data_IF_126225429005
#
_entry.id   IF_126225429005
#
_cell.length_a   1.000
_cell.length_b   1.000
_cell.length_c   1.000
_cell.angle_alpha   90.00
_cell.angle_beta   90.00
_cell.angle_gamma   90.00
#
_symmetry.space_group_name_H-M   'P 1'
#
loop_
_entity.id
_entity.type
_entity.pdbx_description
1 polymer ?
#
# COMPACT_ATOMS: atom_id res chain seq x y z
N UNK A 1 35.03 -16.33 6.22
CA UNK A 1 34.14 -17.25 7.21
C UNK A 1 33.29 -16.45 7.91
N UNK A 2 32.10 -17.33 8.34
CA UNK A 2 31.28 -17.38 9.20
C UNK A 2 31.45 -16.65 10.73
N UNK A 3 30.91 -15.57 11.28
CA UNK A 3 31.05 -14.98 12.31
C UNK A 3 30.55 -15.58 13.48
N UNK A 4 28.92 -15.76 13.44
CA UNK A 4 27.84 -16.37 14.37
C UNK A 4 27.72 -18.13 14.40
N UNK A 5 27.53 -18.67 13.17
CA UNK A 5 27.31 -19.47 12.83
C UNK A 5 28.35 -20.36 12.61
N UNK A 6 29.16 -21.59 13.76
CA UNK A 6 30.53 -22.45 13.91
C UNK A 6 30.12 -23.85 13.79
N UNK A 7 31.16 -24.13 12.66
CA UNK A 7 31.26 -25.51 12.81
C UNK A 7 29.62 -26.76 12.18
N UNK A 8 28.92 -25.89 11.59
CA UNK A 8 27.74 -25.99 11.20
C UNK A 8 27.97 -28.09 10.47
N UNK A 9 26.87 -28.55 10.77
CA UNK A 9 27.08 -29.93 10.27
C UNK A 9 25.84 -30.82 9.73
N UNK A 10 25.02 -30.02 9.92
CA UNK A 10 23.79 -30.37 8.85
C UNK A 10 22.39 -28.90 9.10
N UNK A 11 21.44 -29.40 8.24
CA UNK A 11 20.67 -28.31 7.99
C UNK A 11 19.83 -28.16 9.65
N UNK A 12 19.71 -29.09 10.36
CA UNK A 12 19.19 -29.18 11.59
C UNK A 12 20.11 -28.09 12.23
N UNK A 13 21.16 -28.76 12.41
CA UNK A 13 22.25 -27.95 13.27
C UNK A 13 21.86 -26.58 13.09
N UNK A 14 22.38 -26.39 11.75
CA UNK A 14 22.25 -24.53 11.39
C UNK A 14 20.65 -23.87 12.14
N UNK A 15 19.61 -24.52 11.88
CA UNK A 15 18.16 -24.27 12.28
C UNK A 15 18.55 -24.05 14.00
N UNK A 16 19.04 -25.09 14.75
CA UNK A 16 19.18 -24.73 16.28
C UNK A 16 20.01 -23.70 16.68
N UNK A 17 21.37 -23.63 15.92
CA UNK A 17 22.22 -22.22 16.12
C UNK A 17 21.83 -21.38 15.93
N UNK A 18 20.58 -21.59 14.91
CA UNK A 18 20.05 -20.12 14.62
C UNK A 18 19.21 -19.48 15.68
N UNK A 19 18.00 -20.61 16.10
CA UNK A 19 16.97 -20.97 17.30
C UNK A 19 17.98 -19.87 18.60
N UNK A 20 19.51 -20.76 18.64
CA UNK A 20 19.67 -20.43 20.04
C UNK A 20 20.18 -18.74 20.05
N UNK A 21 20.94 -18.17 19.01
CA UNK A 21 21.64 -17.01 18.55
C UNK A 21 20.31 -16.14 18.22
N UNK A 22 19.29 -16.41 18.12
CA UNK A 22 18.02 -15.60 17.90
C UNK A 22 17.30 -14.89 18.86
N UNK A 23 17.29 -16.25 20.15
CA UNK A 23 16.66 -16.06 21.44
C UNK A 23 17.54 -15.15 22.38
N UNK A 24 18.85 -15.20 22.19
CA UNK A 24 19.62 -14.34 23.30
C UNK A 24 19.56 -12.59 22.15
N UNK A 25 19.46 -12.52 21.22
CA UNK A 25 20.00 -11.33 20.40
C UNK A 25 18.62 -10.55 20.15
N UNK A 26 17.63 -11.28 20.11
CA UNK A 26 16.09 -10.68 19.97
C UNK A 26 15.98 -9.40 20.93
N UNK A 27 15.20 -8.18 20.46
CA UNK A 27 15.37 -6.82 21.55
C UNK A 27 14.25 -7.22 22.58
N UNK A 28 13.39 -7.55 22.37
CA UNK A 28 12.12 -8.16 23.76
C UNK A 28 13.18 -9.21 24.53
N UNK A 29 14.17 -9.60 24.65
CA UNK A 29 15.17 -10.63 25.66
C UNK A 29 16.15 -9.58 25.77
N UNK A 30 16.29 -8.10 25.34
CA UNK A 30 17.40 -7.20 26.07
C UNK A 30 18.61 -7.54 24.86
N UNK A 31 18.01 -8.30 23.54
CA UNK A 31 19.20 -8.42 22.37
C UNK A 31 19.61 -6.79 21.92
N UNK A 32 20.80 -7.21 21.20
CA UNK A 32 21.15 -6.30 19.86
C UNK A 32 20.68 -6.41 18.80
N UNK A 33 19.79 -5.20 18.13
CA UNK A 33 19.59 -5.05 17.08
C UNK A 33 20.52 -5.22 15.92
N UNK A 34 21.73 -4.81 15.70
CA UNK A 34 22.78 -5.06 14.82
C UNK A 34 23.56 -6.78 14.91
N UNK A 35 23.51 -7.25 15.97
CA UNK A 35 23.86 -8.68 15.96
C UNK A 35 23.06 -9.35 15.61
N UNK A 36 21.69 -9.76 15.97
CA UNK A 36 20.34 -10.34 15.39
C UNK A 36 20.59 -10.65 14.06
N UNK A 37 21.05 -9.38 13.40
CA UNK A 37 20.29 -9.06 11.85
C UNK A 37 21.56 -9.48 10.87
N UNK A 38 22.50 -9.49 11.43
CA UNK A 38 24.11 -10.25 11.58
C UNK A 38 23.78 -11.34 11.15
N UNK A 39 23.66 -11.72 12.22
CA UNK A 39 22.86 -13.26 12.37
C UNK A 39 22.05 -13.88 11.37
N UNK A 40 20.87 -12.90 10.87
CA UNK A 40 19.85 -13.46 10.03
C UNK A 40 20.51 -13.22 8.49
N UNK A 41 21.47 -12.33 8.29
CA UNK A 41 22.15 -12.26 7.07
C UNK A 41 23.18 -13.55 6.77
N UNK A 42 23.88 -14.45 7.97
CA UNK A 42 24.60 -15.31 7.66
C UNK A 42 23.86 -16.52 7.80
N UNK A 43 22.75 -17.05 8.18
CA UNK A 43 21.29 -17.61 8.01
C UNK A 43 21.29 -17.70 6.59
N UNK A 44 20.41 -16.61 5.79
CA UNK A 44 20.11 -16.77 4.76
C UNK A 44 21.56 -17.04 3.29
N UNK A 45 22.51 -16.64 3.89
CA UNK A 45 23.37 -17.49 2.84
C UNK A 45 24.19 -18.40 3.19
N UNK A 46 23.94 -19.27 4.49
CA UNK A 46 23.90 -20.80 4.96
C UNK A 46 22.90 -21.63 4.33
N UNK A 47 21.52 -21.27 4.68
CA UNK A 47 20.35 -22.15 4.34
C UNK A 47 20.19 -22.89 3.26
N UNK A 48 20.19 -22.39 1.84
CA UNK A 48 20.42 -22.76 0.38
C UNK A 48 21.39 -23.73 0.41
N UNK A 49 22.72 -23.73 1.20
CA UNK A 49 23.48 -24.74 0.99
C UNK A 49 23.25 -25.95 1.33
N UNK A 50 23.26 -25.28 2.83
CA UNK A 50 22.46 -26.67 3.77
C UNK A 50 21.31 -27.44 3.36
N UNK A 51 20.60 -26.63 2.66
CA UNK A 51 19.39 -27.19 2.09
C UNK A 51 19.36 -28.55 1.04
N UNK A 52 20.38 -27.30 -0.09
CA UNK A 52 20.84 -28.49 -0.64
C UNK A 52 21.89 -29.58 -0.69
N UNK A 53 22.65 -29.71 0.25
CA UNK A 53 22.96 -30.76 0.70
C UNK A 53 22.33 -32.09 1.57
N UNK A 54 21.34 -31.40 2.40
CA UNK A 54 20.56 -31.89 3.30
C UNK A 54 19.57 -33.12 1.79
N UNK A 55 18.51 -32.27 0.87
CA UNK A 55 18.65 -32.93 -0.49
C UNK A 55 18.88 -33.57 -0.99
N UNK A 56 20.02 -33.87 -1.24
CA UNK A 56 21.28 -34.69 -2.02
C UNK A 56 21.82 -35.81 -0.75
N UNK A 57 21.65 -35.61 0.53
CA UNK A 57 22.12 -36.67 1.09
C UNK A 57 21.02 -37.65 1.58
N UNK A 58 19.78 -37.18 1.93
CA UNK A 58 18.33 -37.86 1.76
C UNK A 58 17.52 -37.52 0.77
N UNK A 59 17.30 -38.15 -0.18
CA UNK A 59 16.88 -38.00 -1.61
C UNK A 59 15.53 -38.21 -1.36
N UNK A 60 15.08 -39.05 -0.63
CA UNK A 60 13.05 -39.70 -0.09
C UNK A 60 12.96 -38.68 1.13
N UNK A 61 13.65 -37.68 2.03
CA UNK A 61 13.23 -36.65 2.44
C UNK A 61 13.36 -35.46 2.68
N UNK A 62 13.32 -34.65 1.23
CA UNK A 62 13.70 -33.12 0.67
C UNK A 62 12.72 -32.51 1.13
N UNK A 63 13.24 -31.35 1.97
CA UNK A 63 12.70 -30.34 2.69
C UNK A 63 12.59 -29.42 1.40
N UNK A 64 11.18 -28.75 1.63
CA UNK A 64 10.79 -27.59 0.68
C UNK A 64 11.20 -26.37 1.47
N UNK A 65 11.52 -26.42 2.63
CA UNK A 65 11.70 -25.17 3.59
C UNK A 65 12.44 -24.10 3.16
N UNK A 66 12.55 -22.60 3.51
CA UNK A 66 13.18 -22.03 3.20
C UNK A 66 13.99 -21.09 4.49
N UNK A 67 14.64 -20.32 4.50
CA UNK A 67 15.57 -19.40 5.59
C UNK A 67 14.21 -18.59 6.16
N UNK A 68 13.24 -17.91 5.08
CA UNK A 68 12.24 -16.78 5.61
C UNK A 68 11.53 -17.97 6.44
N UNK A 69 11.12 -19.44 5.79
CA UNK A 69 9.85 -20.00 6.55
C UNK A 69 10.13 -20.73 7.64
N UNK A 70 11.60 -20.75 8.03
CA UNK A 70 11.97 -20.88 9.08
C UNK A 70 12.42 -20.43 10.56
N UNK A 71 12.40 -19.27 9.68
CA UNK A 71 12.50 -17.59 10.58
C UNK A 71 10.96 -17.48 10.86
N UNK A 72 10.21 -17.41 10.25
CA UNK A 72 8.57 -16.88 10.56
C UNK A 72 8.11 -18.02 11.49
N UNK A 73 8.46 -19.34 11.27
CA UNK A 73 7.65 -20.23 12.13
C UNK A 73 8.24 -19.91 13.60
N UNK A 74 9.53 -20.23 13.43
CA UNK A 74 10.29 -19.48 15.26
C UNK A 74 9.70 -18.14 15.44
N UNK A 75 9.76 -17.27 14.91
CA UNK A 75 9.13 -15.99 15.18
C UNK A 75 7.39 -16.25 15.87
N UNK A 76 6.60 -17.25 15.00
CA UNK A 76 5.29 -17.55 15.72
C UNK A 76 5.31 -18.59 16.59
N UNK A 77 6.70 -19.07 17.07
CA UNK A 77 6.83 -20.22 17.94
C UNK A 77 6.78 -19.34 19.40
N UNK A 78 7.57 -18.08 19.32
CA UNK A 78 7.51 -17.48 19.93
C UNK A 78 7.03 -16.28 20.95
N UNK A 79 5.92 -16.07 19.61
CA UNK A 79 4.69 -15.20 19.86
C UNK A 79 4.77 -13.89 19.76
N UNK A 80 6.23 -13.32 18.59
CA UNK A 80 6.90 -12.24 18.34
C UNK A 80 5.90 -12.15 17.26
N UNK A 81 4.58 -12.22 16.84
CA UNK A 81 3.65 -12.10 15.48
C UNK A 81 2.75 -10.49 15.70
N UNK A 82 2.06 -9.64 15.37
CA UNK A 82 1.59 -8.62 15.59
C UNK A 82 -0.03 -8.71 15.60
N UNK A 83 -0.44 -8.18 16.40
CA UNK A 83 -1.55 -8.54 16.66
C UNK A 83 -3.02 -9.18 15.19
N UNK A 84 -2.51 -8.48 13.76
CA UNK A 84 -3.23 -8.53 12.90
C UNK A 84 -2.70 -9.03 11.66
N UNK A 85 -1.31 -9.65 11.93
CA UNK A 85 -0.61 -10.63 11.48
C UNK A 85 -0.98 -11.70 10.36
N UNK A 86 -1.24 -12.22 9.25
CA UNK A 86 -1.97 -12.87 8.19
C UNK A 86 -0.41 -13.45 7.37
N UNK A 87 0.17 -14.55 7.28
CA UNK A 87 0.83 -14.91 5.94
C UNK A 87 0.12 -15.22 4.95
N UNK A 88 -1.06 -14.82 4.96
CA UNK A 88 -1.51 -15.06 3.94
C UNK A 88 -2.27 -13.99 3.15
N UNK A 89 -1.73 -12.93 3.22
CA UNK A 89 -2.10 -11.86 3.04
C UNK A 89 -1.22 -10.79 2.66
N UNK A 90 -1.05 -10.57 1.21
CA UNK A 90 -0.12 -9.56 0.30
C UNK A 90 -0.30 -8.27 1.09
N UNK A 91 1.04 -8.01 1.00
CA UNK A 91 1.37 -6.41 1.25
C UNK A 91 0.08 -5.16 0.36
N UNK A 92 0.02 -6.18 -0.30
CA UNK A 92 -0.73 -4.98 -1.60
C UNK A 92 -2.58 -5.26 -0.93
N UNK A 93 -2.82 -5.79 -0.02
CA UNK A 93 -4.16 -6.32 0.90
C UNK A 93 -4.39 -5.43 1.83
N UNK A 94 -2.95 -5.64 2.55
CA UNK A 94 -2.66 -5.03 3.74
C UNK A 94 -3.09 -3.96 3.64
N UNK A 95 -1.93 -2.85 2.41
CA UNK A 95 -2.21 -1.64 2.00
C UNK A 95 -3.66 -0.87 1.66
N UNK A 96 -4.70 -1.99 1.45
CA UNK A 96 -5.67 -1.64 1.29
C UNK A 96 -6.89 -1.71 2.29
N UNK A 97 -6.31 -2.34 3.05
CA UNK A 97 -7.18 -2.65 4.46
C UNK A 97 -6.75 -1.09 5.53
N UNK A 98 -5.37 -1.14 5.47
CA UNK A 98 -5.33 0.37 6.34
C UNK A 98 -5.82 1.55 5.56
N UNK A 99 -5.67 1.61 3.94
CA UNK A 99 -6.39 3.02 3.43
C UNK A 99 -7.85 2.93 3.36
N UNK A 100 -8.59 1.72 3.91
CA UNK A 100 -10.28 1.51 3.87
C UNK A 100 -10.06 1.65 5.90
N UNK A 101 -9.72 1.46 6.84
CA UNK A 101 -9.13 2.33 7.62
C UNK A 101 -9.56 3.21 8.49
N UNK A 102 -8.59 3.81 7.09
CA UNK A 102 -7.87 5.15 7.12
C UNK A 102 -9.20 6.20 6.56
N UNK A 103 -10.19 5.58 5.97
CA UNK A 103 -11.63 6.22 5.52
C UNK A 103 -12.76 5.83 6.60
N UNK A 104 -12.56 4.81 6.55
CA UNK A 104 -14.18 4.77 7.69
C UNK A 104 -14.14 5.68 9.15
N UNK A 105 -12.63 5.58 10.09
CA UNK A 105 -12.29 5.91 11.08
C UNK A 105 -12.10 7.57 10.97
N UNK A 106 -11.22 7.81 10.13
CA UNK A 106 -11.04 9.21 9.67
C UNK A 106 -11.32 10.04 8.38
N UNK A 107 -12.66 10.27 8.14
CA UNK A 107 -13.10 10.59 6.54
C UNK A 107 -12.73 11.88 6.50
N UNK A 108 -12.90 12.94 7.18
CA UNK A 108 -12.53 14.17 7.15
C UNK A 108 -10.54 14.35 6.30
N UNK A 109 -10.09 13.03 7.08
CA UNK A 109 -8.35 13.06 6.39
C UNK A 109 -7.84 13.04 5.26
N UNK A 110 -7.09 12.59 4.23
CA UNK A 110 -6.50 12.14 3.16
C UNK A 110 -5.32 11.88 3.36
N UNK A 111 -5.47 10.35 3.42
CA UNK A 111 -4.04 9.69 3.34
C UNK A 111 -3.75 8.97 2.13
N UNK A 112 -2.10 9.29 1.39
CA UNK A 112 -2.15 8.33 0.49
C UNK A 112 -1.41 6.86 1.21
N UNK A 113 -2.12 5.71 1.15
CA UNK A 113 -1.25 4.49 1.44
C UNK A 113 -1.06 4.22 -0.13
N UNK A 114 0.00 3.30 -0.17
CA UNK A 114 0.94 2.98 -1.52
C UNK A 114 1.66 1.61 -0.76
N UNK A 115 1.64 0.60 -1.64
CA UNK A 115 2.08 -0.80 -1.10
C UNK A 115 3.60 -0.81 -2.51
N UNK A 116 4.79 -1.15 -1.97
CA UNK A 116 6.11 -1.56 -3.33
C UNK A 116 6.62 -2.72 -2.98
N UNK A 117 7.13 -3.28 -4.27
CA UNK A 117 8.02 -4.35 -4.02
C UNK A 117 9.09 -3.83 -4.60
N UNK A 118 10.49 -4.90 -4.00
CA UNK A 118 11.61 -4.78 -4.82
C UNK A 118 12.52 -6.18 -4.04
N UNK A 119 14.03 -6.32 -4.95
CA UNK A 119 14.12 -7.20 -4.40
C UNK A 119 15.00 -7.31 -3.25
N UNK A 120 14.11 -8.29 -2.23
CA UNK A 120 14.72 -8.47 -1.05
C UNK A 120 13.51 -8.17 -0.01
N UNK A 121 12.31 -7.37 -0.52
CA UNK A 121 11.09 -7.12 0.36
C UNK A 121 9.94 -6.84 -0.43
N UNK A 122 8.97 -5.63 0.22
CA UNK A 122 8.12 -5.07 -0.08
C UNK A 122 7.95 -3.96 1.10
N UNK A 123 6.62 -2.57 0.83
CA UNK A 123 7.17 -1.61 1.76
C UNK A 123 5.02 -1.46 1.46
N UNK A 124 5.11 -0.93 2.95
CA UNK A 124 4.50 0.32 2.90
C UNK A 124 4.47 1.68 3.44
N UNK A 125 4.04 2.50 2.11
CA UNK A 125 4.24 3.99 2.60
C UNK A 125 3.16 4.45 2.82
N UNK A 126 2.94 5.52 3.61
CA UNK A 126 1.52 6.57 4.55
C UNK A 126 2.30 7.75 4.00
N UNK A 127 1.29 8.67 3.72
CA UNK A 127 1.52 9.93 3.81
C UNK A 127 0.46 10.57 4.18
N UNK A 128 0.22 11.42 4.90
CA UNK A 128 -0.91 12.31 5.86
C UNK A 128 -0.82 13.60 4.45
N UNK A 129 -1.63 13.51 3.65
CA UNK A 129 -1.47 14.53 2.64
C UNK A 129 -2.62 15.88 2.92
N UNK A 130 -3.91 15.46 4.01
CA UNK A 130 -4.73 16.67 4.06
C UNK A 130 -5.31 16.43 5.54
N UNK A 131 -5.50 17.08 6.39
CA UNK A 131 -6.28 17.17 7.86
C UNK A 131 -7.22 18.21 7.66
N UNK A 132 -8.28 17.92 8.93
CA UNK A 132 -9.12 18.98 8.88
C UNK A 132 -9.10 20.05 9.58
N UNK A 133 -8.11 19.92 9.85
CA UNK A 133 -7.38 20.86 11.31
C UNK A 133 -6.28 21.15 11.47
N UNK A 134 -5.48 22.03 11.79
CA UNK A 134 -3.97 22.22 12.55
C UNK A 134 -3.17 21.07 13.36
N UNK A 135 -2.18 20.26 12.76
CA UNK A 135 -2.04 19.35 13.41
C UNK A 135 -0.65 19.68 14.12
N UNK A 136 0.01 20.23 13.59
CA UNK A 136 1.13 21.21 14.48
C UNK A 136 1.22 22.08 15.87
N UNK A 137 1.78 21.75 16.89
CA UNK A 137 1.64 22.91 17.44
C UNK A 137 2.70 23.96 17.39
N UNK A 138 2.03 24.59 16.13
CA UNK A 138 3.13 25.98 15.63
C UNK A 138 3.52 27.12 16.69
N UNK A 139 3.08 27.16 18.05
CA UNK A 139 4.53 27.58 19.17
C UNK A 139 5.67 26.88 19.39
N UNK A 140 5.83 25.43 19.51
CA UNK A 140 6.45 24.53 20.18
C UNK A 140 7.93 24.55 18.70
N UNK A 141 6.97 24.21 17.23
CA UNK A 141 7.83 24.48 16.13
C UNK A 141 8.45 25.22 16.19
N UNK A 142 7.92 26.43 16.17
CA UNK A 142 8.54 27.97 15.86
C UNK A 142 9.44 28.22 16.83
N UNK A 143 9.92 27.49 17.88
CA UNK A 143 10.45 27.05 19.14
C UNK A 143 11.90 26.91 18.56
N UNK A 144 11.33 25.49 18.39
CA UNK A 144 12.65 24.39 18.43
C UNK A 144 13.20 24.83 16.96
N UNK A 145 12.37 25.86 15.74
CA UNK A 145 13.33 26.16 15.11
C UNK A 145 14.17 27.07 15.46
N UNK A 146 13.73 28.27 15.79
CA UNK A 146 14.49 29.00 16.37
C UNK A 146 16.18 28.96 17.53
N UNK A 147 15.40 27.67 18.23
CA UNK A 147 16.50 27.13 18.91
C UNK A 147 17.95 26.33 17.88
N UNK A 148 17.09 25.72 17.05
CA UNK A 148 18.24 25.12 16.16
C UNK A 148 19.05 26.06 15.12
N UNK A 149 18.75 27.09 14.99
CA UNK A 149 18.85 28.25 14.13
C UNK A 149 19.80 28.89 15.00
N UNK A 150 19.75 29.17 16.35
CA UNK A 150 21.05 29.42 17.66
C UNK A 150 22.08 28.34 17.93
N UNK A 151 21.97 27.01 17.36
CA UNK A 151 22.86 26.26 17.00
C UNK A 151 23.70 25.93 16.10
N UNK A 152 23.33 26.46 15.00
CA UNK A 152 24.07 26.54 13.82
C UNK A 152 24.89 27.18 14.07
N UNK A 153 24.63 29.12 14.67
CA UNK A 153 25.26 30.24 14.68
C UNK A 153 26.44 29.64 15.67
N UNK A 154 26.08 28.99 16.64
CA UNK A 154 27.26 28.09 17.92
C UNK A 154 28.52 27.53 17.19
N UNK A 155 27.83 26.49 15.86
CA UNK A 155 28.37 25.94 15.24
C UNK A 155 28.42 24.12 15.84
N UNK A 156 26.96 24.61 16.37
CA UNK A 156 26.45 23.08 16.69
C UNK A 156 26.01 22.37 15.25
N UNK A 157 26.56 21.69 14.34
CA UNK A 157 25.92 21.11 13.14
C UNK A 157 25.06 20.26 13.59
N UNK A 158 23.74 19.79 13.29
CA UNK A 158 22.86 18.46 13.01
C UNK A 158 23.12 17.95 14.56
N UNK A 159 22.99 18.65 15.61
CA UNK A 159 22.62 18.31 17.27
C UNK A 159 21.32 19.08 17.64
N UNK A 160 20.02 18.46 17.77
CA UNK A 160 18.65 18.88 18.52
C UNK A 160 18.23 20.20 17.63
N UNK A 161 16.94 20.67 17.99
CA UNK A 161 15.91 21.36 17.34
C UNK A 161 15.14 20.74 16.05
N UNK A 162 14.04 21.26 15.75
CA UNK A 162 13.43 21.20 14.17
C UNK A 162 13.90 21.89 13.11
N UNK A 163 14.65 21.47 12.39
CA UNK A 163 15.30 21.98 10.99
C UNK A 163 14.46 22.55 9.77
N UNK A 164 13.68 22.69 10.56
CA UNK A 164 12.13 23.24 9.09
C UNK A 164 11.27 24.24 9.97
N UNK A 165 11.31 25.19 9.24
CA UNK A 165 9.80 26.54 9.01
C UNK A 165 8.81 25.71 8.97
N UNK A 166 8.20 25.34 9.90
CA UNK A 166 6.90 24.54 9.33
C UNK A 166 5.42 25.73 8.95
N UNK A 167 5.49 26.77 9.31
CA UNK A 167 4.64 27.84 9.25
C UNK A 167 4.95 28.16 7.84
N UNK A 168 6.18 28.40 7.27
CA UNK A 168 6.45 28.84 5.73
C UNK A 168 6.06 27.98 5.45
N UNK A 169 6.51 26.64 5.57
CA UNK A 169 6.74 25.26 4.77
C UNK A 169 4.86 24.52 4.45
N UNK A 170 3.89 25.35 5.35
CA UNK A 170 2.48 25.00 5.12
C UNK A 170 2.13 26.52 4.16
N UNK A 171 2.57 27.40 4.15
CA UNK A 171 2.16 28.55 3.37
C UNK A 171 2.66 28.89 1.91
N UNK A 172 4.21 27.59 1.95
CA UNK A 172 4.49 27.94 0.62
C UNK A 172 3.89 26.30 -0.38
N UNK A 173 3.21 25.65 0.78
CA UNK A 173 2.40 24.16 -0.33
C UNK A 173 2.84 23.03 -0.04
N UNK A 174 4.70 23.65 0.39
CA UNK A 174 5.16 22.38 0.06
C UNK A 174 5.25 21.66 1.55
N UNK A 175 4.72 21.69 2.56
CA UNK A 175 5.17 20.96 3.99
C UNK A 175 5.10 19.39 4.01
N UNK A 176 6.88 18.72 3.95
CA UNK A 176 6.83 17.28 4.12
C UNK A 176 7.63 16.91 5.03
N UNK A 177 7.69 15.90 5.48
CA UNK A 177 8.21 15.68 7.02
C UNK A 177 8.35 14.23 6.76
N UNK A 178 9.36 13.65 7.03
CA UNK A 178 9.69 11.96 6.95
C UNK A 178 10.07 11.47 8.30
N UNK A 179 8.89 11.16 8.78
CA UNK A 179 8.90 11.10 10.12
C UNK A 179 9.35 9.25 10.48
N UNK A 180 8.99 8.48 9.45
CA UNK A 180 9.50 6.83 9.37
C UNK A 180 8.65 6.51 10.58
N UNK A 181 8.86 6.56 12.08
CA UNK A 181 7.91 6.38 13.04
C UNK A 181 6.88 7.07 13.76
N UNK A 182 6.53 6.95 14.44
CA UNK A 182 5.47 7.99 15.55
C UNK A 182 6.15 7.60 17.00
N UNK A 183 6.52 8.96 17.17
CA UNK A 183 6.78 8.62 19.14
C UNK A 183 6.51 9.52 19.98
N UNK A 184 7.05 9.25 21.24
CA UNK A 184 6.45 10.47 22.16
C UNK A 184 7.48 11.55 22.21
N UNK A 185 8.93 11.35 21.15
CA UNK A 185 9.98 12.60 20.84
C UNK A 185 8.93 14.10 20.09
N UNK A 186 8.12 13.02 19.04
CA UNK A 186 7.45 14.10 17.98
C UNK A 186 6.21 14.64 18.57
N UNK A 187 5.86 14.15 19.54
CA UNK A 187 4.63 14.55 20.42
C UNK A 187 4.73 16.17 20.36
N UNK A 188 5.81 16.63 21.00
CA UNK A 188 5.99 17.69 21.31
C UNK A 188 5.81 19.03 19.97
N UNK A 189 6.11 18.27 18.76
CA UNK A 189 5.77 19.25 17.62
C UNK A 189 4.10 19.05 16.96
N UNK A 190 2.95 18.66 17.55
CA UNK A 190 2.19 18.15 17.19
C UNK A 190 0.56 18.42 18.07
N UNK A 191 -0.32 19.04 17.79
CA UNK A 191 -1.40 19.49 18.44
C UNK A 191 -2.00 17.79 19.25
N UNK A 192 -2.45 17.88 20.44
CA UNK A 192 -3.28 16.16 20.83
C UNK A 192 -3.70 15.36 19.98
N UNK A 193 -4.75 16.19 19.10
CA UNK A 193 -5.47 15.70 18.57
C UNK A 193 -5.05 15.11 17.25
N UNK A 194 -3.55 16.02 16.58
CA UNK A 194 -3.10 15.48 15.37
C UNK A 194 -2.00 14.36 15.58
N UNK A 195 -1.09 14.37 17.16
CA UNK A 195 -0.63 13.43 17.21
C UNK A 195 -1.23 11.72 17.53
N UNK A 196 -2.38 11.86 18.06
CA UNK A 196 -3.60 10.51 18.54
C UNK A 196 -3.89 9.49 16.95
N UNK A 197 -3.88 11.07 16.10
CA UNK A 197 -4.54 10.85 15.04
C UNK A 197 -3.41 9.77 13.95
N UNK A 198 -2.44 10.52 14.20
CA UNK A 198 -1.03 9.73 13.44
C UNK A 198 -0.54 8.48 13.93
N UNK A 199 -0.64 8.83 15.49
CA UNK A 199 -0.38 7.10 16.14
C UNK A 199 -1.14 6.28 16.46
N UNK A 200 -2.24 6.31 15.95
CA UNK A 200 -3.53 5.54 15.77
C UNK A 200 -3.28 4.77 14.27
N UNK A 201 -3.01 5.78 13.37
CA UNK A 201 -2.78 4.98 11.96
C UNK A 201 -1.41 4.17 11.74
N UNK A 202 -0.69 4.62 12.60
CA UNK A 202 0.83 3.96 12.77
C UNK A 202 0.59 3.06 13.32
N UNK A 203 0.18 2.40 14.58
CA UNK A 203 0.12 1.65 15.88
C UNK A 203 -1.07 0.39 14.83
N UNK A 204 -1.92 1.25 13.94
CA UNK A 204 -2.80 -0.04 12.90
C UNK A 204 -2.22 -0.46 11.74
N UNK A 205 -1.03 0.31 11.25
CA UNK A 205 -0.25 -0.47 10.06
C UNK A 205 0.31 -1.42 10.86
N UNK A 206 1.24 -0.89 11.87
CA UNK A 206 2.34 -1.66 12.69
C UNK A 206 1.95 -3.02 13.39
N UNK A 207 -0.04 -3.18 13.38
CA UNK A 207 -0.27 -4.58 13.76
C UNK A 207 -0.56 -5.35 12.81
N UNK A 208 -0.61 -4.88 11.41
CA UNK A 208 -0.27 -5.78 10.48
C UNK A 208 1.17 -6.11 10.31
N UNK A 209 2.36 -6.11 10.76
CA UNK A 209 3.75 -6.37 10.81
C UNK A 209 4.12 -7.22 12.14
N UNK A 210 5.09 -7.82 12.50
CA UNK A 210 6.02 -8.62 13.36
C UNK A 210 5.31 -7.67 14.35
N UNK A 211 5.71 -8.11 15.60
CA UNK A 211 6.04 -7.50 17.12
C UNK A 211 7.25 -6.79 17.19
N UNK A 212 6.71 -5.42 17.64
CA UNK A 212 8.32 -4.45 17.80
C UNK A 212 9.03 -4.05 16.76
N UNK A 213 8.57 -4.65 15.45
CA UNK A 213 9.07 -4.41 13.77
C UNK A 213 9.40 -2.49 13.70
N UNK A 214 10.36 -1.98 14.11
CA UNK A 214 10.81 -0.92 13.83
C UNK A 214 11.45 -0.37 12.60
N UNK A 215 11.26 0.29 11.20
CA UNK A 215 11.80 0.25 9.65
C UNK A 215 13.27 1.34 10.09
N UNK A 216 13.32 1.85 11.08
CA UNK A 216 14.83 2.32 11.61
C UNK A 216 15.48 1.70 12.26
N UNK A 217 15.11 0.25 13.11
CA UNK A 217 16.09 -0.63 14.13
C UNK A 217 16.18 -1.97 12.93
N UNK A 218 15.16 -2.51 12.49
CA UNK A 218 14.80 -4.03 12.03
C UNK A 218 14.56 -4.07 10.48
N UNK A 219 15.70 -3.75 9.91
CA UNK A 219 16.25 -4.26 8.45
C UNK A 219 16.36 -5.74 8.18
N UNK A 220 15.74 -6.30 9.23
CA UNK A 220 16.54 -7.67 9.37
C UNK A 220 15.11 -8.89 9.55
N UNK A 221 13.86 -8.54 9.05
CA UNK A 221 13.21 -9.25 8.86
C UNK A 221 11.91 -8.91 9.27
N UNK A 222 11.31 -7.95 9.08
CA UNK A 222 9.56 -7.36 9.21
C UNK A 222 8.80 -7.66 7.79
N UNK A 223 7.27 -7.94 7.75
CA UNK A 223 6.75 -8.53 6.78
C UNK A 223 6.05 -7.02 5.70
N UNK A 224 6.62 -6.37 6.18
CA UNK A 224 6.92 -4.97 5.02
C UNK A 224 7.72 -4.05 5.20
N UNK A 225 8.55 -3.20 5.18
CA UNK A 225 8.78 -2.05 5.00
C UNK A 225 7.97 -1.32 5.84
N UNK A 226 7.89 -0.20 6.60
CA UNK A 226 6.92 0.74 6.91
C UNK A 226 7.88 2.10 6.25
N UNK A 227 6.64 3.54 6.05
CA UNK A 227 7.84 4.71 5.96
C UNK A 227 6.27 5.65 5.99
N UNK A 228 5.99 6.49 7.60
CA UNK A 228 5.30 7.41 8.01
C UNK A 228 5.69 8.33 7.51
N UNK A 229 4.70 9.54 6.78
CA UNK A 229 5.27 10.73 6.17
C UNK A 229 4.18 11.80 6.44
N UNK A 230 4.56 13.02 6.65
CA UNK A 230 3.81 13.83 6.56
C UNK A 230 4.11 14.59 5.28
N UNK A 231 3.10 14.57 4.14
CA UNK A 231 2.67 15.47 2.60
C UNK A 231 3.91 14.47 2.18
N UNK A 232 4.25 14.84 0.84
CA UNK A 232 5.42 13.74 0.30
C UNK A 232 6.41 15.16 -0.16
N UNK A 233 7.64 14.93 -0.98
CA UNK A 233 8.26 15.92 -1.51
C UNK A 233 7.95 16.76 -2.73
N UNK A 234 7.06 16.23 -3.18
CA UNK A 234 6.19 16.50 -4.83
C UNK A 234 4.92 17.21 -4.70
N UNK A 235 4.72 17.07 -2.78
CA UNK A 235 3.09 17.52 -2.76
C UNK A 235 2.97 17.94 -1.38
N UNK A 236 2.87 19.18 -1.04
CA UNK A 236 3.22 18.92 0.56
C UNK A 236 1.50 19.05 1.09
N UNK A 237 1.69 18.80 2.32
CA UNK A 237 0.35 18.61 3.47
C UNK A 237 -0.43 19.79 3.83
N UNK A 238 -1.29 19.71 3.67
CA UNK A 238 -2.61 20.63 3.66
C UNK A 238 -3.57 20.71 5.23
N UNK A 239 -3.88 21.92 5.65
CA UNK A 239 -5.17 21.93 6.63
C UNK A 239 -5.88 22.12 5.84
N UNK A 240 -6.94 21.32 5.18
CA UNK A 240 -8.58 21.93 4.83
C UNK A 240 -9.70 21.15 5.12
N UNK A 241 -10.18 22.56 5.87
CA UNK A 241 -11.13 22.34 6.32
C UNK A 241 -12.47 21.45 6.12
N UNK A 242 -12.91 20.41 6.69
CA UNK A 242 -14.02 19.80 6.31
C UNK A 242 -14.57 19.22 7.55
N UNK A 243 -16.08 19.25 6.71
CA UNK A 243 -16.78 18.59 8.02
C UNK A 243 -17.48 17.04 7.56
N UNK A 244 -17.63 16.41 8.30
CA UNK A 244 -17.79 15.29 7.86
C UNK A 244 -19.40 14.64 7.72
N UNK A 245 -19.39 14.60 6.27
CA UNK A 245 -20.72 13.92 5.51
C UNK A 245 -21.39 12.51 5.97
N UNK A 246 -22.11 12.43 7.39
CA UNK A 246 -22.31 11.53 7.58
C UNK A 246 -23.40 10.46 6.31
N UNK A 247 -22.91 9.26 6.11
CA UNK A 247 -23.74 8.54 5.64
C UNK A 247 -24.58 7.41 5.68
N UNK A 248 -25.54 8.22 6.44
CA UNK A 248 -26.85 7.51 7.06
C UNK A 248 -27.49 6.51 6.25
N UNK A 249 -27.40 5.07 6.56
CA UNK A 249 -27.58 4.49 6.35
C UNK A 249 -29.58 4.38 5.44
N UNK A 250 -29.71 3.91 4.29
CA UNK A 250 -31.41 3.89 4.08
C UNK A 250 -32.11 4.59 3.95
N UNK A 251 -32.40 5.70 2.72
CA UNK A 251 -34.14 5.94 2.55
C UNK A 251 -33.91 5.95 1.14
N UNK A 252 -35.14 5.80 0.75
CA UNK A 252 -35.43 5.61 -0.71
C UNK A 252 -36.10 6.90 -1.62
N UNK A 253 -35.66 7.84 -2.31
CA UNK A 253 -36.11 8.93 -2.39
C UNK A 253 -37.38 8.79 -4.28
N UNK A 254 -39.07 8.93 -3.60
CA UNK A 254 -39.92 8.85 -4.44
C UNK A 254 -39.44 10.23 -5.23
N UNK A 255 -39.83 10.95 -6.30
CA UNK A 255 -39.90 11.68 -7.36
C UNK A 255 -40.15 13.37 -6.75
N UNK A 256 -39.62 14.10 -7.07
CA UNK A 256 -39.94 15.02 -7.89
C UNK A 256 -40.75 16.13 -7.81
N UNK A 257 -40.66 17.68 -7.47
CA UNK A 257 -39.88 18.89 -8.94
C UNK A 257 -39.79 19.95 -8.14
N UNK A 258 -39.16 21.26 -8.50
CA UNK A 258 -38.68 20.67 -9.84
C UNK A 258 -37.76 22.42 -10.45
N UNK A 259 -37.03 22.36 -11.24
CA UNK A 259 -36.51 23.43 -11.75
C UNK A 259 -35.86 24.53 -11.34
N UNK A 260 -34.73 25.31 -11.55
CA UNK A 260 -33.75 25.90 -12.92
C UNK A 260 -32.39 25.16 -12.48
N UNK A 261 -31.87 25.36 -13.29
CA UNK A 261 -31.19 25.39 -14.71
C UNK A 261 -29.63 25.97 -15.16
N UNK A 262 -28.71 25.45 -16.10
CA UNK A 262 -28.54 24.24 -17.01
C UNK A 262 -27.44 24.15 -17.36
N UNK A 263 -27.35 23.04 -17.68
CA UNK A 263 -26.02 22.59 -18.67
C UNK A 263 -25.71 21.17 -19.44
N UNK A 264 -25.33 20.68 -20.51
CA UNK A 264 -25.78 20.26 -21.51
C UNK A 264 -25.51 18.67 -20.96
N UNK A 265 -26.73 17.36 -21.94
CA UNK A 265 -27.01 16.35 -21.14
C UNK A 265 -25.62 15.43 -22.31
N UNK A 266 -25.31 14.17 -21.24
CA UNK A 266 -24.63 12.88 -21.45
C UNK A 266 -25.69 11.91 -21.65
N UNK A 267 -25.94 11.27 -22.85
CA UNK A 267 -26.94 10.38 -22.61
C UNK A 267 -27.44 9.07 -22.41
N UNK A 268 -28.52 8.49 -22.52
CA UNK A 268 -28.67 7.40 -21.82
C UNK A 268 -27.90 6.44 -22.25
N UNK A 269 -27.42 4.88 -21.91
CA UNK A 269 -26.97 3.66 -22.48
C UNK A 269 -28.35 3.09 -22.95
N UNK A 270 -28.37 2.00 -24.17
CA UNK A 270 -29.56 1.44 -24.73
C UNK A 270 -28.63 0.13 -24.46
N UNK A 271 -29.79 -0.51 -23.51
CA UNK A 271 -29.61 -2.11 -23.58
C UNK A 271 -30.27 -2.95 -24.93
N UNK A 272 -28.77 -3.58 -25.80
CA UNK A 272 -29.85 -4.39 -27.37
C UNK A 272 -29.64 -5.35 -27.20
N UNK A 273 -30.91 -6.09 -27.25
CA UNK A 273 -30.98 -7.54 -27.71
C UNK A 273 -31.06 -8.11 -29.06
N UNK A 274 -29.84 -8.75 -29.75
CA UNK A 274 -29.95 -8.87 -30.88
C UNK A 274 -29.38 -10.62 -31.57
N UNK A 275 -30.16 -11.43 -32.06
CA UNK A 275 -30.29 -12.51 -33.09
C UNK A 275 -28.38 -13.53 -33.15
N UNK A 276 -27.35 -12.64 -32.02
CA UNK A 276 -26.29 -12.87 -31.81
C UNK A 276 -26.13 -13.69 -30.62
N UNK A 277 -25.40 -14.72 -30.25
CA UNK A 277 -25.96 -15.74 -28.70
C UNK A 277 -25.42 -15.08 -27.62
N UNK A 278 -25.21 -13.45 -27.51
CA UNK A 278 -24.89 -12.97 -26.48
C UNK A 278 -25.22 -11.41 -25.68
N UNK A 279 -25.48 -11.34 -24.78
CA UNK A 279 -26.00 -9.78 -24.41
C UNK A 279 -25.04 -8.98 -24.02
N UNK A 280 -25.27 -7.80 -24.98
CA UNK A 280 -24.35 -6.70 -25.12
C UNK A 280 -24.69 -5.41 -24.40
N UNK A 281 -23.43 -4.69 -23.56
CA UNK A 281 -23.91 -3.33 -23.06
C UNK A 281 -23.26 -2.40 -23.99
N UNK A 282 -23.60 -1.14 -24.74
CA UNK A 282 -23.16 -0.67 -25.28
C UNK A 282 -23.01 0.50 -24.40
N UNK A 283 -21.59 1.41 -24.38
CA UNK A 283 -21.32 2.60 -23.89
C UNK A 283 -20.63 3.53 -24.03
N UNK A 284 -21.04 4.76 -24.57
CA UNK A 284 -19.98 5.86 -25.06
C UNK A 284 -19.02 6.23 -24.11
N UNK A 285 -17.65 6.54 -24.34
CA UNK A 285 -17.04 7.02 -23.60
C UNK A 285 -16.03 8.02 -24.92
N UNK A 286 -14.63 8.73 -23.97
CA UNK A 286 -14.06 9.43 -25.19
C UNK A 286 -12.64 9.21 -25.15
N UNK A 287 -11.81 9.10 -26.51
CA UNK A 287 -9.87 9.00 -26.44
C UNK A 287 -9.49 10.13 -24.96
N UNK A 288 -8.52 9.63 -24.57
CA UNK A 288 -7.65 10.55 -23.79
C UNK A 288 -6.47 11.05 -24.62
N UNK A 289 -6.32 10.90 -26.09
CA UNK A 289 -5.38 11.48 -26.93
C UNK A 289 -5.83 12.71 -27.76
N UNK A 290 -7.29 12.54 -28.25
CA UNK A 290 -7.79 13.64 -29.14
C UNK A 290 -9.62 14.10 -29.01
N UNK A 291 -9.69 13.28 -27.49
CA UNK A 291 -11.06 13.70 -27.52
C UNK A 291 -12.34 12.98 -28.44
N UNK A 292 -11.64 12.18 -29.21
CA UNK A 292 -12.65 11.36 -30.35
C UNK A 292 -14.01 10.18 -29.34
N UNK A 293 -14.77 10.47 -30.15
CA UNK A 293 -15.97 9.59 -29.41
C UNK A 293 -15.67 7.91 -30.01
N UNK A 294 -15.49 7.18 -28.57
CA UNK A 294 -15.36 5.54 -28.42
C UNK A 294 -16.60 5.24 -27.74
N UNK A 295 -16.73 3.81 -28.63
CA UNK A 295 -18.12 2.86 -27.96
C UNK A 295 -17.10 1.99 -27.73
N UNK A 296 -17.89 1.68 -26.15
CA UNK A 296 -17.09 0.68 -25.20
C UNK A 296 -18.22 -0.65 -25.41
N UNK A 297 -17.83 -1.51 -25.72
CA UNK A 297 -19.15 -2.43 -25.72
C UNK A 297 -18.49 -3.61 -24.78
N UNK A 298 -19.31 -4.16 -24.03
CA UNK A 298 -18.87 -5.42 -22.90
C UNK A 298 -20.06 -6.51 -23.03
N UNK A 299 -19.14 -7.63 -23.23
CA UNK A 299 -19.97 -8.82 -23.21
C UNK A 299 -20.72 -9.03 -20.98
N UNK A 300 -22.40 -8.88 -21.36
CA UNK A 300 -22.70 -9.15 -19.69
C UNK A 300 -22.52 -10.66 -19.19
N UNK A 301 -22.41 -11.42 -19.73
CA UNK A 301 -22.23 -12.95 -19.94
C UNK A 301 -21.27 -13.59 -19.42
N UNK A 302 -20.80 -14.23 -18.53
CA UNK A 302 -19.45 -15.07 -18.02
C UNK A 302 -19.36 -16.15 -19.32
N UNK A 303 -18.55 -15.79 -20.43
CA UNK A 303 -18.18 -16.57 -21.46
C UNK A 303 -16.91 -17.81 -21.08
N UNK A 304 -16.95 -18.84 -21.69
CA UNK A 304 -15.42 -19.82 -21.58
C UNK A 304 -14.49 -19.02 -22.19
N UNK A 305 -13.42 -20.24 -22.30
CA UNK A 305 -11.96 -19.55 -22.98
C UNK A 305 -12.29 -19.43 -23.94
N UNK A 306 -12.72 -20.64 -24.60
CA UNK A 306 -13.21 -21.12 -26.36
C UNK A 306 -13.97 -19.94 -26.71
N UNK A 307 -15.61 -19.76 -26.48
CA UNK A 307 -16.47 -19.03 -26.60
C UNK A 307 -15.77 -17.69 -26.87
N UNK A 308 -14.95 -16.66 -25.34
CA UNK A 308 -14.30 -15.66 -25.43
C UNK A 308 -13.42 -15.45 -26.25
N UNK A 309 -12.43 -16.69 -26.98
CA UNK A 309 -11.93 -16.58 -28.23
C UNK A 309 -12.82 -16.36 -29.61
N UNK A 310 -13.52 -16.67 -29.79
CA UNK A 310 -14.30 -16.74 -30.91
C UNK A 310 -15.61 -15.49 -31.20
N UNK A 311 -15.62 -14.91 -30.22
CA UNK A 311 -16.33 -13.71 -29.73
C UNK A 311 -15.17 -12.62 -29.98
N UNK A 312 -14.12 -12.73 -29.16
CA UNK A 312 -13.07 -11.71 -29.46
C UNK A 312 -12.45 -11.61 -30.99
N UNK A 313 -12.73 -12.79 -31.33
CA UNK A 313 -11.83 -12.32 -32.96
C UNK A 313 -13.58 -11.91 -34.23
N UNK A 314 -14.52 -12.47 -33.94
CA UNK A 314 -15.88 -11.64 -34.49
C UNK A 314 -15.96 -10.46 -34.15
N UNK A 315 -15.61 -9.53 -32.83
CA UNK A 315 -15.67 -8.32 -32.60
C UNK A 315 -14.28 -7.59 -33.28
N UNK A 316 -13.18 -8.18 -33.79
CA UNK A 316 -11.96 -7.95 -34.53
C UNK A 316 -12.39 -7.55 -36.14
N UNK A 317 -13.06 -8.53 -36.27
CA UNK A 317 -13.53 -8.35 -37.91
C UNK A 317 -14.84 -7.95 -38.40
N UNK A 318 -15.49 -7.11 -36.94
CA UNK A 318 -16.74 -6.03 -37.31
C UNK A 318 -15.71 -4.78 -36.70
N UNK A 319 -14.63 -4.42 -36.80
CA UNK A 319 -13.37 -3.43 -36.36
C UNK A 319 -13.81 -3.05 -34.99
N UNK A 320 -13.52 -3.60 -33.74
CA UNK A 320 -13.30 -3.76 -33.25
C UNK A 320 -12.09 -4.18 -32.24
N UNK A 321 -11.85 -3.83 -31.32
CA UNK A 321 -10.43 -4.17 -30.61
C UNK A 321 -10.93 -4.27 -29.24
N UNK A 322 -10.48 -5.32 -28.18
CA UNK A 322 -10.46 -5.47 -26.84
C UNK A 322 -9.10 -4.20 -26.13
N UNK A 323 -9.85 -3.45 -25.20
CA UNK A 323 -8.79 -2.85 -24.26
C UNK A 323 -8.84 -2.99 -22.96
N UNK A 324 -7.88 -4.12 -22.76
CA UNK A 324 -7.03 -4.58 -21.43
C UNK A 324 -7.50 -3.35 -20.50
N UNK A 325 -7.40 -2.27 -20.36
CA UNK A 325 -7.55 -0.63 -19.52
C UNK A 325 -8.92 -0.64 -18.99
N UNK A 326 -9.78 -0.26 -20.39
CA UNK A 326 -11.45 -0.43 -20.35
C UNK A 326 -12.44 -1.20 -19.78
N UNK A 327 -11.31 -2.93 -20.13
CA UNK A 327 -12.32 -4.06 -20.02
C UNK A 327 -13.45 -3.99 -21.42
N UNK A 328 -13.22 -3.71 -21.72
CA UNK A 328 -14.16 -3.74 -22.81
C UNK A 328 -13.68 -3.80 -25.03
N UNK A 329 -14.88 -3.85 -25.57
CA UNK A 329 -14.13 -3.94 -26.56
C UNK A 329 -14.15 -2.85 -27.28
N UNK A 330 -13.93 -1.75 -28.02
CA UNK A 330 -13.59 -0.45 -28.54
C UNK A 330 -13.94 -0.22 -29.87
N UNK A 331 -14.76 0.35 -29.75
CA UNK A 331 -15.07 0.97 -31.82
C UNK A 331 -14.91 2.49 -31.54
N UNK A 332 -14.74 2.84 -33.14
CA UNK A 332 -14.66 4.20 -33.68
C UNK A 332 -15.53 4.98 -33.85
N UNK A 333 -16.69 4.17 -34.18
CA UNK A 333 -18.24 4.15 -34.86
C UNK A 333 -19.30 3.38 -33.45
N UNK A 334 -20.37 3.94 -34.44
CA UNK A 334 -22.04 2.99 -32.96
C UNK A 334 -21.54 1.85 -34.04
N UNK A 335 -21.26 0.79 -32.88
CA UNK A 335 -21.64 -0.74 -32.97
C UNK A 335 -22.68 -1.22 -33.31
N UNK A 336 -23.56 -0.67 -32.57
CA UNK A 336 -24.93 -0.83 -32.38
C UNK A 336 -25.36 -1.80 -33.66
N UNK A 337 -25.36 -1.18 -34.85
CA UNK A 337 -26.20 -1.75 -36.46
C UNK A 337 -25.58 -2.80 -36.80
N UNK A 338 -23.91 -3.51 -36.30
CA UNK A 338 -22.93 -4.22 -36.62
C UNK A 338 -23.24 -5.42 -35.58
N UNK A 339 -23.41 -5.15 -34.42
CA UNK A 339 -23.79 -6.03 -33.12
C UNK A 339 -25.02 -6.28 -33.24
N UNK A 340 -26.13 -5.93 -33.88
CA UNK A 340 -27.57 -6.07 -34.41
C UNK A 340 -27.60 -6.97 -35.88
N UNK A 341 -27.02 -7.89 -36.25
CA UNK A 341 -26.43 -8.41 -37.28
C UNK A 341 -26.75 -7.44 -39.09
N UNK A 342 -26.88 -6.38 -38.87
CA UNK A 342 -26.53 -5.22 -39.73
C UNK A 342 -24.99 -5.41 -40.65
N UNK A 343 -25.31 -5.90 -41.52
CA UNK A 343 -24.10 -5.67 -42.80
C UNK A 343 -24.04 -4.12 -42.79
N UNK A 344 -22.27 -3.66 -42.64
CA UNK A 344 -22.23 -2.52 -42.94
C UNK A 344 -21.96 -2.15 -44.33
N UNK A 345 -22.26 -0.91 -44.85
CA UNK A 345 -22.24 -0.58 -46.06
C UNK A 345 -20.46 0.39 -46.42
#
# INVERSE_FOLDING_TARGET
>A
MTKYFKNVKSLEDLKNQFKALARKNHPDAGGNADTMKEINCEYDALFPIWKNRHNIEEPQSQTTETADSTRRKFYTEWGWEGSRYNSNMSTTEISKTIKIYCKEKYPTWKFSVTSEYFAGGSSINISVMEAPEQIFDLESCRKAYAEHLEAEKAGYYGGCGLAMDIEKMLADDNMHWQLHSISDRDKQYFTEYGFTVLEDVYKFMQSYNFDDSDSMIDYFHCNFYESFNIGKWNRGFKVVPKTARIKNQGTTPAKKASRKAAEPKKETPKGIENNAEYTYKITKGEDTRDGSELWLVRIEETLDREAYKAEAAAMKERGGYYSKFRKAFIFRFDPTEILSGGKAA
#
